data_IF_970179888524
#
_entry.id   IF_970179888524
#
_cell.length_a   1.000
_cell.length_b   1.000
_cell.length_c   1.000
_cell.angle_alpha   90.00
_cell.angle_beta   90.00
_cell.angle_gamma   90.00
#
_symmetry.space_group_name_H-M   'P 1'
#
loop_
_entity.id
_entity.type
_entity.pdbx_description
1 polymer ?
#
# COMPACT_ATOMS: atom_id res chain seq x y z
N UNK A 1 -2.44 -16.54 -2.88
CA UNK A 1 -3.01 -16.17 -1.79
C UNK A 1 -2.07 -15.05 -1.34
N UNK A 2 -2.47 -14.11 -0.90
CA UNK A 2 -1.99 -12.73 -1.04
C UNK A 2 -2.09 -12.69 0.80
N UNK A 3 -1.37 -12.40 1.06
CA UNK A 3 -0.74 -11.92 2.73
C UNK A 3 -0.64 -10.91 2.80
N UNK A 4 -1.22 -9.68 2.90
CA UNK A 4 -0.64 -7.99 3.22
C UNK A 4 0.51 -8.15 4.55
N UNK A 5 1.68 -7.92 4.28
CA UNK A 5 2.79 -7.79 5.15
C UNK A 5 3.14 -6.40 5.24
N UNK A 6 3.37 -5.52 6.21
CA UNK A 6 3.52 -4.61 6.54
C UNK A 6 4.86 -4.16 5.20
N UNK A 7 5.88 -4.61 5.34
CA UNK A 7 6.94 -4.93 4.61
C UNK A 7 6.47 -4.41 2.89
N UNK A 8 5.65 -5.78 2.60
CA UNK A 8 4.73 -5.46 1.31
C UNK A 8 4.35 -4.48 0.87
N UNK A 9 3.37 -3.93 1.80
CA UNK A 9 2.57 -2.44 1.64
C UNK A 9 3.37 -1.46 1.27
N UNK A 10 4.33 -1.23 2.10
CA UNK A 10 5.57 -0.29 1.82
C UNK A 10 6.54 -0.18 0.99
N UNK A 11 6.87 -1.81 0.13
CA UNK A 11 7.47 -1.97 -0.55
C UNK A 11 6.69 -1.49 -1.99
N UNK A 12 5.47 -2.42 -2.46
CA UNK A 12 4.65 -2.11 -3.76
C UNK A 12 4.22 -0.42 -3.55
N UNK A 13 3.66 0.18 -2.56
CA UNK A 13 3.33 1.28 -2.43
C UNK A 13 4.30 2.18 -2.94
N UNK A 14 5.28 2.16 -2.33
CA UNK A 14 6.53 2.89 -2.87
C UNK A 14 7.12 2.56 -4.34
N UNK A 15 7.41 1.52 -4.81
CA UNK A 15 7.41 1.14 -6.27
C UNK A 15 6.52 1.74 -7.11
N UNK A 16 5.40 1.53 -6.54
CA UNK A 16 3.48 2.33 -7.58
C UNK A 16 4.03 4.01 -7.38
N UNK A 17 4.14 4.37 -6.59
CA UNK A 17 3.91 5.41 -6.49
C UNK A 17 5.29 6.24 -7.43
N UNK A 18 6.32 5.75 -7.24
CA UNK A 18 7.66 5.94 -7.81
C UNK A 18 7.64 6.01 -9.16
N UNK A 19 6.76 4.40 -10.19
CA UNK A 19 6.45 4.35 -11.24
C UNK A 19 5.61 5.20 -11.87
N UNK A 20 4.52 5.77 -11.18
CA UNK A 20 3.24 6.20 -11.72
C UNK A 20 3.47 7.79 -11.68
N UNK A 21 3.65 8.24 -10.80
CA UNK A 21 4.16 10.03 -10.32
C UNK A 21 5.67 10.44 -10.61
N UNK A 22 6.47 9.99 -10.16
CA UNK A 22 7.85 10.63 -10.54
C UNK A 22 8.33 10.50 -11.41
N UNK A 23 8.97 9.07 -11.61
CA UNK A 23 9.74 8.78 -13.06
C UNK A 23 9.50 9.27 -14.57
N UNK A 24 8.37 9.86 -14.58
CA UNK A 24 7.38 9.83 -16.07
C UNK A 24 6.13 11.13 -15.91
N UNK A 25 6.16 11.57 -14.77
CA UNK A 25 5.13 12.49 -14.27
C UNK A 25 3.76 12.08 -15.45
N UNK A 26 3.25 10.90 -15.37
CA UNK A 26 2.21 10.82 -16.56
C UNK A 26 0.91 11.06 -15.91
N UNK A 27 0.74 10.59 -14.41
CA UNK A 27 -0.47 10.86 -13.66
C UNK A 27 -0.20 12.26 -12.04
N UNK A 28 -1.37 12.46 -12.02
CA UNK A 28 -1.60 12.96 -10.95
C UNK A 28 -1.15 12.51 -10.12
N UNK A 29 -1.48 13.33 -8.67
CA UNK A 29 -0.58 12.20 -7.17
C UNK A 29 -2.28 10.90 -7.02
N UNK A 30 -3.38 12.09 -7.25
CA UNK A 30 -4.39 11.34 -6.73
C UNK A 30 -4.97 10.11 -8.14
N UNK A 31 -4.83 10.08 -9.54
CA UNK A 31 -4.76 9.51 -10.04
C UNK A 31 -3.39 8.16 -10.10
N UNK A 32 -1.95 8.58 -9.08
CA UNK A 32 -1.40 7.50 -9.06
C UNK A 32 -2.04 6.71 -7.82
N UNK A 33 -2.68 7.23 -6.68
CA UNK A 33 -3.14 6.72 -5.68
C UNK A 33 -4.37 6.09 -5.90
N UNK A 34 -5.53 6.26 -6.54
CA UNK A 34 -6.76 5.43 -7.19
C UNK A 34 -5.86 4.08 -7.66
N UNK A 35 -4.97 4.19 -8.79
CA UNK A 35 -4.50 3.43 -9.59
C UNK A 35 -3.53 1.87 -8.15
N UNK A 36 -3.33 2.34 -7.40
CA UNK A 36 -2.66 2.05 -6.10
C UNK A 36 -3.70 1.26 -5.43
N UNK A 37 -4.88 1.51 -5.07
CA UNK A 37 -5.83 1.39 -4.72
C UNK A 37 -7.26 0.88 -4.56
N UNK A 38 -8.27 1.71 -5.22
CA UNK A 38 -9.53 1.47 -5.49
C UNK A 38 -9.63 0.84 -6.57
N UNK A 39 -8.36 0.96 -7.56
CA UNK A 39 -8.45 0.43 -8.90
C UNK A 39 -8.23 -1.34 -8.80
N UNK A 40 -7.35 -1.63 -7.85
CA UNK A 40 -7.28 -3.20 -7.76
C UNK A 40 -8.46 -3.55 -7.21
N UNK A 41 -9.15 -3.04 -5.76
CA UNK A 41 -9.93 -3.41 -4.98
C UNK A 41 -11.15 -3.65 -5.67
N UNK A 42 -11.44 -2.60 -6.99
CA UNK A 42 -12.48 -3.06 -7.41
C UNK A 42 -12.21 -4.57 -8.85
N UNK A 43 -11.46 -4.22 -9.35
CA UNK A 43 -10.60 -5.41 -9.94
C UNK A 43 -11.12 -6.96 -8.92
N UNK A 44 -11.05 -6.77 -7.96
CA UNK A 44 -10.56 -7.84 -7.21
C UNK A 44 -11.57 -8.13 -6.50
N UNK A 45 -12.91 -7.39 -6.58
CA UNK A 45 -14.15 -7.20 -5.89
C UNK A 45 -13.93 -7.44 -4.57
N UNK A 46 -13.03 -6.46 -4.00
CA UNK A 46 -12.65 -6.59 -2.72
C UNK A 46 -13.68 -5.27 -1.89
N UNK A 47 -15.11 -5.46 -1.85
CA UNK A 47 -16.09 -4.73 -1.20
C UNK A 47 -15.05 -3.54 -0.24
N UNK A 48 -15.04 -3.81 0.51
CA UNK A 48 -14.69 -3.36 2.83
C UNK A 48 -12.96 -2.83 2.25
N UNK A 49 -12.51 -2.77 0.98
CA UNK A 49 -11.18 -2.29 0.90
C UNK A 49 -10.77 -1.12 -0.35
N UNK A 50 -9.68 -0.66 -0.38
CA UNK A 50 -9.39 0.73 -1.20
C UNK A 50 -9.81 1.95 -1.18
N UNK A 51 -10.68 2.04 -0.71
CA UNK A 51 -11.28 3.73 -0.23
C UNK A 51 -11.00 4.06 1.58
N UNK A 52 -11.06 5.31 1.73
CA UNK A 52 -10.79 5.71 3.21
C UNK A 52 -12.34 6.59 3.38
N UNK A 53 -12.70 5.17 3.95
CA UNK A 53 -14.46 5.84 4.31
C UNK A 53 -14.88 4.97 5.53
N UNK A 54 -16.08 5.37 6.38
CA UNK A 54 -16.61 4.83 7.47
C UNK A 54 -16.52 2.66 6.90
N UNK A 55 -16.75 2.43 8.11
CA UNK A 55 -16.66 0.80 7.58
C UNK A 55 -15.66 0.11 6.94
N UNK A 56 -14.86 0.65 5.90
CA UNK A 56 -13.53 0.56 5.85
C UNK A 56 -12.59 -0.59 6.28
N UNK A 57 -11.98 -1.31 5.95
CA UNK A 57 -11.08 -1.88 6.30
C UNK A 57 -9.90 -0.80 6.92
N UNK A 58 -9.44 -0.17 7.73
CA UNK A 58 -8.34 0.69 8.13
C UNK A 58 -7.21 0.31 7.53
N UNK A 59 -6.54 -0.28 5.99
CA UNK A 59 -5.35 0.06 5.26
C UNK A 59 -4.98 1.55 5.23
N UNK A 60 -4.08 1.83 6.02
CA UNK A 60 -3.70 3.46 5.93
C UNK A 60 -2.52 3.60 5.53
N UNK A 61 -1.97 4.22 4.80
CA UNK A 61 -0.46 4.35 4.20
C UNK A 61 -0.59 6.13 4.46
N UNK A 62 0.47 6.43 5.51
CA UNK A 62 0.65 8.41 5.61
C UNK A 62 2.17 8.45 5.19
N UNK A 63 2.26 9.20 3.86
CA UNK A 63 3.73 9.57 3.60
C UNK A 63 3.85 11.00 2.73
N UNK A 64 4.83 11.62 2.93
CA UNK A 64 5.67 12.64 2.43
C UNK A 64 5.62 12.26 0.38
N UNK A 65 4.75 13.20 -0.44
CA UNK A 65 4.57 12.51 -1.39
C UNK A 65 5.93 13.37 -1.96
N UNK A 66 6.60 14.16 -1.28
CA UNK A 66 7.74 14.94 -2.27
C UNK A 66 8.99 14.60 -1.76
N UNK A 67 8.56 13.39 -1.19
CA UNK A 67 10.18 12.95 -0.20
C UNK A 67 10.40 11.23 -0.41
N UNK A 68 8.67 10.60 -0.60
CA UNK A 68 8.68 9.19 -0.90
C UNK A 68 9.20 8.46 -1.65
N UNK A 69 10.33 7.90 -1.52
CA UNK A 69 11.51 7.03 -2.62
C UNK A 69 11.39 5.67 -2.38
N UNK A 70 11.29 4.97 -3.61
CA UNK A 70 11.78 3.44 -3.74
C UNK A 70 13.61 3.33 -3.21
N UNK A 71 14.03 2.70 -2.82
CA UNK A 71 15.89 2.92 -2.48
C UNK A 71 16.24 1.12 -3.24
N UNK A 72 15.89 0.20 -3.78
CA UNK A 72 15.48 -0.86 -3.88
C UNK A 72 16.60 -0.60 -5.14
N UNK A 73 17.86 -1.79 -5.13
CA UNK A 73 18.77 -1.34 -6.68
C UNK A 73 19.02 -2.55 -6.96
N UNK A 74 19.26 -3.22 -8.12
CA UNK A 74 19.57 -4.47 -8.51
C UNK A 74 20.83 -5.40 -7.51
N UNK A 75 21.84 -4.49 -6.99
CA UNK A 75 22.41 -4.54 -6.31
C UNK A 75 22.29 -4.98 -4.44
N UNK A 76 21.00 -4.26 -4.27
CA UNK A 76 20.69 -4.44 -2.80
C UNK A 76 19.24 -3.99 -3.22
N UNK A 77 18.54 -4.82 -3.47
CA UNK A 77 16.47 -5.02 -3.24
C UNK A 77 16.63 -5.12 -2.35
N UNK A 78 16.48 -5.33 -1.57
CA UNK A 78 15.75 -5.74 -0.24
C UNK A 78 15.69 -3.97 0.70
N UNK A 79 15.72 -2.73 0.04
CA UNK A 79 16.12 -1.45 1.06
C UNK A 79 14.32 -1.30 1.20
N UNK A 80 14.51 -0.75 2.46
CA UNK A 80 12.81 0.38 2.63
C UNK A 80 12.78 1.42 2.04
N UNK A 81 11.73 1.94 1.56
CA UNK A 81 11.69 3.12 1.11
C UNK A 81 11.73 4.15 2.23
N UNK A 82 12.06 5.37 1.69
CA UNK A 82 12.05 6.43 2.37
C UNK A 82 10.71 7.32 2.11
N UNK A 83 10.25 8.54 3.03
CA UNK A 83 9.29 8.80 3.30
C UNK A 83 7.77 8.49 3.32
N UNK A 84 7.85 7.46 4.17
CA UNK A 84 6.49 6.94 4.75
C UNK A 84 6.60 6.66 6.47
N UNK A 85 5.71 7.21 6.79
CA UNK A 85 5.80 7.68 8.44
C UNK A 85 4.84 6.39 8.79
N UNK A 86 3.98 6.03 8.53
CA UNK A 86 3.08 5.21 9.31
C UNK A 86 2.42 4.42 8.27
N UNK A 87 2.33 3.44 8.79
CA UNK A 87 1.36 2.04 8.13
C UNK A 87 0.76 1.38 9.10
N UNK A 88 -0.51 1.28 8.77
CA UNK A 88 -1.58 1.00 9.77
C UNK A 88 -2.40 0.03 8.67
N UNK A 89 -2.26 -1.25 8.77
CA UNK A 89 -3.06 -2.80 8.54
C UNK A 89 -3.99 -3.21 9.26
N UNK A 90 -5.18 -3.65 8.66
CA UNK A 90 -6.33 -3.71 9.86
C UNK A 90 -6.62 -2.88 10.80
N UNK A 91 -6.24 -1.93 11.04
CA UNK A 91 -6.62 -1.37 12.15
C UNK A 91 -5.09 -1.27 13.18
N UNK A 92 -4.09 -1.83 13.33
CA UNK A 92 -3.24 -1.99 13.81
C UNK A 92 -1.61 -1.32 12.99
N UNK A 93 -1.22 -0.47 14.04
CA UNK A 93 0.22 -0.05 13.42
C UNK A 93 1.21 -0.62 13.33
N UNK A 94 1.94 -0.60 12.25
CA UNK A 94 3.09 -1.40 11.54
C UNK A 94 4.17 -1.06 11.52
N UNK A 95 4.27 0.50 10.95
CA UNK A 95 5.14 1.09 10.45
C UNK A 95 5.28 2.24 11.57
N UNK A 96 5.62 2.89 12.88
CA UNK A 96 5.75 3.77 13.63
C UNK A 96 6.63 4.54 13.34
N UNK A 97 6.49 6.00 12.79
CA UNK A 97 7.68 6.95 12.72
C UNK A 97 8.71 6.51 11.49
N UNK A 98 8.24 5.77 10.22
CA UNK A 98 9.30 5.00 9.75
C UNK A 98 10.36 3.83 10.36
N UNK A 99 9.75 3.41 11.41
CA UNK A 99 10.17 2.24 12.26
C UNK A 99 9.30 1.14 11.89
N UNK A 100 9.95 0.01 11.27
CA UNK A 100 8.70 -1.21 11.03
C UNK A 100 8.58 -2.16 12.63
N UNK A 101 7.48 -2.15 13.20
CA UNK A 101 7.19 -3.22 14.22
C UNK A 101 6.38 -4.42 13.53
N UNK A 102 7.22 -5.58 14.31
CA UNK A 102 7.24 -6.76 13.77
C UNK A 102 5.14 -7.01 14.14
N UNK A 103 4.07 -6.50 13.34
CA UNK A 103 3.20 -6.98 13.64
C UNK A 103 2.31 -8.11 12.14
N UNK A 104 2.13 -9.13 12.71
CA UNK A 104 1.81 -9.75 11.28
C UNK A 104 -0.08 -9.64 11.53
N UNK A 105 -0.61 -8.39 11.27
CA UNK A 105 -1.73 -8.04 11.16
C UNK A 105 -2.62 -8.75 9.85
N UNK A 106 -1.60 -8.83 8.42
CA UNK A 106 -2.13 -9.05 7.31
C UNK A 106 -3.37 -10.36 7.58
N UNK A 107 -4.17 -10.12 6.58
CA UNK A 107 -5.17 -11.51 5.98
C UNK A 107 -5.38 -12.49 4.77
N UNK A 108 -5.51 -13.54 4.87
CA UNK A 108 -5.62 -13.95 3.75
C UNK A 108 -6.82 -13.42 3.07
N UNK A 109 -6.73 -12.69 2.44
CA UNK A 109 -8.05 -12.37 1.42
C UNK A 109 -8.67 -13.67 0.09
N UNK A 110 -9.90 -14.03 0.34
CA UNK A 110 -10.37 -15.20 -0.53
C UNK A 110 -11.29 -14.66 -1.26
N UNK A 111 -11.67 -14.61 -2.16
CA UNK A 111 -12.76 -14.29 -3.04
C UNK A 111 -13.94 -15.52 -2.70
N UNK A 112 -15.16 -14.79 -2.28
CA UNK A 112 -16.25 -14.67 -1.35
C UNK A 112 -16.89 -15.08 -3.55
N UNK A 113 -17.04 -16.31 -4.02
CA UNK A 113 -17.78 -16.68 -5.37
C UNK A 113 -19.48 -15.99 -4.17
N UNK A 114 -20.01 -15.28 -4.53
CA UNK A 114 -21.17 -15.34 -4.05
C UNK A 114 -22.11 -16.41 -4.93
N UNK A 115 -22.94 -16.86 -3.72
CA UNK A 115 -23.85 -17.97 -4.77
C UNK A 115 -24.51 -17.31 -6.02
N UNK A 116 -24.41 -17.96 -6.89
CA UNK A 116 -25.28 -17.53 -8.09
C UNK A 116 -26.56 -17.74 -7.84
#
# INVERSE_FOLDING_TARGET
MYRTSASEMVWHFSKGFRSLHQRKIILTLSEAIYKMTQLPATTLVLADRGSLEEGMVANVVIFNPDQVIDKATFEAPHQYPEGIDYVIINGQLAVDNGIYKDVRSGVVLRKELGNI
#
